data_IF_082896638797
#
_entry.id   IF_082896638797
#
_cell.length_a   1.000
_cell.length_b   1.000
_cell.length_c   1.000
_cell.angle_alpha   90.00
_cell.angle_beta   90.00
_cell.angle_gamma   90.00
#
_symmetry.space_group_name_H-M   'P 1'
#
loop_
_entity.id
_entity.type
_entity.pdbx_description
1 polymer ?
#
# COMPACT_ATOMS: atom_id res chain seq x y z
N UNK A 1 49.22 1.58 -29.92
CA UNK A 1 48.16 2.10 -30.10
C UNK A 1 46.80 1.16 -29.56
N UNK A 2 45.83 0.81 -28.01
CA UNK A 2 44.46 1.10 -28.71
C UNK A 2 44.30 -0.01 -27.04
N UNK A 3 43.75 0.43 -26.25
CA UNK A 3 43.05 0.26 -25.22
C UNK A 3 41.38 1.31 -24.98
N UNK A 4 40.67 0.46 -24.28
CA UNK A 4 40.06 -0.80 -24.93
C UNK A 4 37.98 -0.30 -25.45
N UNK A 5 37.79 -1.23 -25.94
CA UNK A 5 36.16 -1.54 -26.38
C UNK A 5 35.57 -1.53 -25.42
N UNK A 6 34.60 -0.56 -24.92
CA UNK A 6 33.99 -1.13 -23.36
C UNK A 6 32.63 -1.32 -24.21
N UNK A 7 31.65 -2.26 -24.11
CA UNK A 7 30.45 -2.30 -24.61
C UNK A 7 29.29 -1.23 -23.64
N UNK A 8 29.61 -0.27 -23.70
CA UNK A 8 27.96 0.20 -23.49
C UNK A 8 26.83 -0.53 -23.88
N UNK A 9 26.45 -1.59 -23.87
CA UNK A 9 25.61 -2.54 -23.98
C UNK A 9 24.29 -1.72 -22.83
N UNK A 10 23.19 -0.88 -23.42
CA UNK A 10 22.46 -0.09 -23.03
C UNK A 10 21.71 -0.88 -21.67
N UNK A 11 21.60 -0.43 -20.39
CA UNK A 11 20.68 -0.04 -19.64
C UNK A 11 19.72 -1.53 -20.11
N UNK A 12 19.31 -2.76 -19.95
CA UNK A 12 18.30 -3.06 -20.37
C UNK A 12 17.22 -2.82 -19.56
N UNK A 13 16.61 -1.69 -20.06
CA UNK A 13 14.87 -1.71 -19.95
C UNK A 13 14.30 -3.37 -19.96
N UNK A 14 14.14 -3.39 -18.77
CA UNK A 14 13.45 -4.55 -17.91
C UNK A 14 12.64 -4.31 -18.34
N UNK A 15 11.96 -4.46 -19.63
CA UNK A 15 9.92 -4.42 -19.73
C UNK A 15 9.73 -5.63 -19.30
N UNK A 16 9.95 -5.93 -17.78
CA UNK A 16 9.17 -7.15 -17.34
C UNK A 16 7.71 -6.78 -17.35
N UNK A 17 7.15 -7.15 -18.96
CA UNK A 17 5.41 -7.18 -18.66
C UNK A 17 5.19 -8.09 -17.26
N UNK A 18 5.06 -7.18 -16.15
CA UNK A 18 4.59 -8.28 -14.61
C UNK A 18 3.27 -8.80 -15.54
N UNK A 19 3.21 -9.97 -15.43
CA UNK A 19 2.06 -10.74 -15.57
C UNK A 19 0.67 -10.12 -14.51
N UNK A 20 -0.08 -10.21 -15.52
CA UNK A 20 -1.31 -9.33 -14.74
C UNK A 20 -1.79 -9.17 -13.35
N UNK A 21 -1.66 -10.46 -12.65
CA UNK A 21 -1.35 -10.68 -11.20
C UNK A 21 -0.71 -9.84 -10.31
N UNK A 22 0.54 -10.01 -10.89
CA UNK A 22 1.56 -9.51 -9.97
C UNK A 22 1.64 -7.96 -10.48
N UNK A 23 1.79 -7.11 -11.44
CA UNK A 23 0.91 -5.58 -11.95
C UNK A 23 -0.38 -5.30 -10.67
N UNK A 24 -1.41 -6.00 -10.39
CA UNK A 24 -2.20 -5.62 -9.57
C UNK A 24 -1.87 -6.06 -7.85
N UNK A 25 -0.76 -7.14 -7.67
CA UNK A 25 -0.97 -6.96 -6.81
C UNK A 25 0.42 -5.77 -5.87
N UNK A 26 1.20 -5.86 -7.22
CA UNK A 26 2.24 -4.34 -6.70
C UNK A 26 1.54 -3.05 -6.83
N UNK A 27 0.60 -2.84 -7.29
CA UNK A 27 -0.43 -1.93 -7.50
C UNK A 27 -1.50 -1.84 -6.15
N UNK A 28 -1.75 -2.83 -5.59
CA UNK A 28 -2.28 -2.95 -4.44
C UNK A 28 -1.71 -2.52 -3.62
N UNK A 29 -0.23 -3.11 -3.31
CA UNK A 29 1.03 -2.73 -2.13
C UNK A 29 1.33 -1.23 -2.32
N UNK A 30 1.47 -0.68 -3.72
CA UNK A 30 1.60 1.02 -3.66
C UNK A 30 0.01 1.87 -2.97
N UNK A 31 -0.93 1.17 -3.53
CA UNK A 31 -2.12 1.80 -3.53
C UNK A 31 -2.37 1.97 -1.41
N UNK A 32 -2.06 0.34 -0.62
CA UNK A 32 -1.74 0.27 1.12
C UNK A 32 -0.42 1.25 1.37
N UNK A 33 0.64 1.47 0.49
CA UNK A 33 1.61 2.65 1.30
C UNK A 33 1.31 3.90 0.81
N UNK A 34 0.47 4.10 0.01
CA UNK A 34 -0.01 5.71 -0.50
C UNK A 34 -1.20 5.71 0.45
N UNK A 35 -2.16 5.30 0.63
CA UNK A 35 -3.12 5.34 1.85
C UNK A 35 -2.38 5.92 3.33
N UNK A 36 -1.28 4.83 3.64
CA UNK A 36 -0.54 5.60 4.89
C UNK A 36 0.27 6.68 4.48
N UNK A 37 0.15 6.93 3.98
CA UNK A 37 0.78 8.54 3.69
C UNK A 37 -0.43 9.43 3.94
N UNK A 38 -1.56 9.28 3.35
CA UNK A 38 -2.37 10.17 3.10
C UNK A 38 -2.50 10.82 4.36
N UNK A 39 -3.28 12.24 4.38
CA UNK A 39 -3.68 12.50 5.69
C UNK A 39 -4.84 12.17 5.91
N UNK A 40 -4.98 12.21 7.32
CA UNK A 40 -6.58 11.76 8.03
C UNK A 40 -7.81 12.65 7.07
N UNK A 41 -8.65 12.88 7.00
CA UNK A 41 -9.75 13.50 6.22
C UNK A 41 -9.79 13.93 5.11
N UNK A 42 -8.59 13.13 4.27
CA UNK A 42 -8.49 14.03 2.92
C UNK A 42 -9.48 13.04 2.03
N UNK A 43 -10.16 13.66 0.86
CA UNK A 43 -11.18 12.83 -0.01
C UNK A 43 -10.37 12.09 -0.77
N UNK A 44 -8.61 12.28 -0.78
CA UNK A 44 -8.06 11.24 -1.44
C UNK A 44 -7.79 9.72 -0.81
N UNK A 45 -7.84 10.18 0.41
CA UNK A 45 -7.55 8.66 1.25
C UNK A 45 -8.94 7.78 1.32
N UNK A 46 -10.15 8.46 0.87
CA UNK A 46 -11.36 7.73 0.90
C UNK A 46 -11.39 6.90 -0.43
N UNK A 47 -10.83 7.62 -1.50
CA UNK A 47 -10.52 7.01 -2.66
C UNK A 47 -9.86 5.76 -3.16
N UNK A 48 -8.59 6.02 -2.63
CA UNK A 48 -7.49 4.87 -2.31
C UNK A 48 -8.02 3.75 -1.49
N UNK A 49 -8.51 3.91 -0.55
CA UNK A 49 -9.33 3.00 -0.08
C UNK A 49 -10.46 1.80 -0.85
N UNK A 50 -11.31 2.75 -1.56
CA UNK A 50 -12.50 2.24 -2.31
C UNK A 50 -11.76 1.31 -3.79
N UNK A 51 -10.67 2.12 -4.12
CA UNK A 51 -9.89 1.30 -5.16
C UNK A 51 -8.87 0.24 -4.28
N UNK A 52 -8.34 0.03 -3.44
CA UNK A 52 -7.88 -0.98 -2.47
C UNK A 52 -8.53 -1.95 -2.54
N UNK A 53 -10.30 -1.54 -2.02
CA UNK A 53 -10.90 -3.27 -2.04
C UNK A 53 -11.31 -3.47 -3.35
N UNK A 54 -11.54 -2.52 -4.17
CA UNK A 54 -11.64 -3.27 -5.65
C UNK A 54 -10.77 -4.21 -6.24
N UNK A 55 -9.09 -3.71 -6.01
CA UNK A 55 -7.69 -4.40 -6.39
C UNK A 55 -7.88 -6.01 -5.54
N UNK A 56 -8.16 -5.46 -4.43
CA UNK A 56 -8.50 -6.91 -3.60
C UNK A 56 -9.24 -8.16 -4.05
N UNK A 57 -10.41 -7.73 -4.07
CA UNK A 57 -11.68 -8.47 -4.78
C UNK A 57 -10.88 -9.34 -6.41
N UNK A 58 -10.74 -8.53 -7.22
CA UNK A 58 -9.39 -8.93 -8.50
C UNK A 58 -8.92 -10.17 -7.72
N UNK A 59 -7.89 -9.69 -6.90
CA UNK A 59 -6.92 -10.99 -6.56
C UNK A 59 -7.36 -11.64 -5.85
N UNK A 60 -8.32 -11.90 -5.13
CA UNK A 60 -8.98 -12.95 -4.37
C UNK A 60 -9.99 -13.75 -5.54
N UNK A 61 -10.29 -13.50 -6.71
CA UNK A 61 -10.87 -13.97 -7.82
C UNK A 61 -9.63 -14.57 -8.92
N UNK A 62 -8.73 -14.04 -8.48
CA UNK A 62 -7.56 -14.43 -9.59
C UNK A 62 -6.88 -15.60 -9.30
N UNK A 63 -7.13 -16.60 -10.42
CA UNK A 63 -6.62 -18.24 -10.58
C UNK A 63 -5.17 -18.12 -10.43
N UNK A 64 -4.72 -17.54 -10.25
CA UNK A 64 -2.93 -17.46 -10.42
C UNK A 64 -2.77 -17.52 -8.85
N UNK A 65 -3.40 -17.24 -7.80
CA UNK A 65 -3.38 -16.80 -6.69
C UNK A 65 -3.42 -18.16 -6.09
N UNK A 66 -2.71 -18.58 -5.39
CA UNK A 66 -2.93 -19.39 -4.40
C UNK A 66 -4.61 -19.68 -3.18
N UNK A 67 -5.04 -20.92 -3.28
CA UNK A 67 -6.11 -21.01 -2.70
C UNK A 67 -6.22 -20.56 -1.08
N UNK A 68 -5.03 -20.49 -0.78
CA UNK A 68 -4.83 -19.86 1.04
C UNK A 68 -4.80 -18.51 0.38
N UNK A 69 -4.26 -17.92 -0.42
CA UNK A 69 -3.89 -16.37 -0.56
C UNK A 69 -5.01 -15.63 -0.94
N UNK A 70 -6.10 -16.46 -1.65
CA UNK A 70 -7.03 -15.84 -2.19
C UNK A 70 -8.02 -16.13 -0.70
N UNK A 71 -8.19 -16.79 0.24
CA UNK A 71 -9.10 -16.46 1.39
C UNK A 71 -8.92 -15.39 2.28
N UNK A 72 -7.30 -15.49 2.37
CA UNK A 72 -6.45 -14.34 3.11
C UNK A 72 -6.30 -13.15 2.61
N UNK A 73 -6.33 -12.93 1.27
CA UNK A 73 -7.38 -11.78 0.51
C UNK A 73 -8.67 -11.18 0.50
N UNK A 74 -9.57 -11.99 0.52
CA UNK A 74 -11.23 -11.80 0.75
C UNK A 74 -11.19 -11.36 2.23
N UNK A 75 -10.61 -12.20 3.04
CA UNK A 75 -10.35 -11.17 4.99
C UNK A 75 -9.90 -10.20 4.45
N UNK A 76 -9.08 -9.75 3.81
CA UNK A 76 -8.35 -8.40 3.94
C UNK A 76 -9.59 -7.71 3.33
N UNK A 77 -10.33 -7.78 1.81
CA UNK A 77 -11.04 -6.58 1.29
C UNK A 77 -12.01 -6.63 2.46
N UNK A 78 -12.33 -7.12 3.58
CA UNK A 78 -13.87 -7.43 4.06
C UNK A 78 -13.71 -6.08 5.04
N UNK A 79 -12.47 -6.46 5.65
CA UNK A 79 -11.42 -5.10 6.72
C UNK A 79 -11.72 -4.18 6.23
N UNK A 80 -11.13 -3.67 4.52
CA UNK A 80 -10.91 -3.01 4.07
C UNK A 80 -12.19 -2.09 3.81
N UNK A 81 -13.36 -2.99 3.66
CA UNK A 81 -14.67 -2.36 3.26
C UNK A 81 -15.30 -1.72 4.67
N UNK A 82 -15.09 -2.63 5.76
CA UNK A 82 -15.44 -2.13 6.76
C UNK A 82 -14.59 -0.61 7.18
N UNK A 83 -13.65 -0.61 6.77
CA UNK A 83 -13.26 0.77 6.97
C UNK A 83 -13.67 2.02 5.87
N UNK A 84 -13.83 1.32 4.52
CA UNK A 84 -14.35 2.43 3.51
C UNK A 84 -15.37 3.06 4.54
N UNK A 85 -16.68 1.98 5.12
CA UNK A 85 -17.64 2.41 5.50
C UNK A 85 -17.53 3.32 6.60
N UNK A 86 -16.66 3.18 7.86
CA UNK A 86 -16.45 3.46 8.98
C UNK A 86 -15.65 5.07 8.36
N UNK A 87 -14.94 5.35 7.31
CA UNK A 87 -13.95 6.52 6.95
C UNK A 87 -14.93 7.45 7.38
N UNK A 88 -15.90 7.71 6.87
CA UNK A 88 -16.89 8.75 7.12
C UNK A 88 -17.48 9.28 9.16
N UNK A 89 -17.11 8.44 9.47
CA UNK A 89 -17.58 8.35 10.97
C UNK A 89 -15.98 8.90 11.74
N UNK A 90 -16.16 10.45 12.85
CA UNK A 90 -14.96 10.31 13.14
C UNK A 90 -14.17 9.50 13.90
N UNK A 91 -13.31 8.93 14.08
CA UNK A 91 -12.41 7.65 14.35
C UNK A 91 -11.70 8.69 16.10
N UNK A 92 -13.25 8.02 16.78
CA UNK A 92 -12.07 8.61 18.25
C UNK A 92 -10.86 8.64 18.32
N UNK A 93 -10.25 9.44 17.65
CA UNK A 93 -8.52 9.62 18.59
C UNK A 93 -8.96 9.50 19.80
N UNK A 94 -8.19 8.44 20.48
CA UNK A 94 -8.66 8.77 21.88
C UNK A 94 -7.29 10.49 22.35
N UNK A 95 -7.72 10.94 23.00
CA UNK A 95 -6.42 12.71 23.43
C UNK A 95 -5.19 11.95 24.12
N UNK A 96 -4.47 12.35 23.20
CA UNK A 96 -2.85 12.06 23.73
C UNK A 96 -2.89 12.17 25.41
N UNK A 97 -2.84 10.79 26.18
CA UNK A 97 -2.61 10.55 27.12
C UNK A 97 -1.44 11.24 27.45
N UNK A 98 -1.54 12.55 28.50
CA UNK A 98 -0.45 13.79 29.01
C UNK A 98 0.43 12.81 29.75
N UNK A 99 1.57 12.89 28.68
CA UNK A 99 3.06 12.23 29.49
C UNK A 99 3.32 12.94 30.67
N UNK A 100 3.09 11.78 31.65
CA UNK A 100 3.26 12.37 32.96
C UNK A 100 4.58 12.79 33.84
N UNK A 101 5.35 12.79 32.33
CA UNK A 101 6.83 13.30 32.65
C UNK A 101 7.30 14.73 31.60
N UNK A 102 7.20 15.52 32.22
CA UNK A 102 7.73 16.65 31.55
C UNK A 102 8.94 16.63 30.41
N UNK A 103 9.34 17.03 29.87
CA UNK A 103 10.65 16.18 28.88
C UNK A 103 11.74 17.43 29.66
N UNK A 104 12.43 16.47 29.85
CA UNK A 104 14.19 17.21 30.76
C UNK A 104 14.02 18.60 29.57
N UNK A 105 14.23 20.07 29.76
CA UNK A 105 15.04 20.95 29.11
C UNK A 105 16.09 21.20 29.05
N UNK A 106 17.40 19.96 29.41
CA UNK A 106 18.29 20.52 29.51
C UNK A 106 19.24 19.16 29.17
N UNK A 107 19.81 19.21 28.09
CA UNK A 107 20.78 18.27 27.76
C UNK A 107 22.24 19.41 27.83
N UNK A 108 22.70 19.27 28.66
CA UNK A 108 24.23 19.83 29.13
C UNK A 108 25.38 18.74 28.77
#
# INVERSE_FOLDING_TARGET
>A
MNHPDTPINACCDEEYVLPSVEALMAGTLALMTGYAQAAAGDLHRSLLARKLVSNLFFLSEHPQVSPHMRCMLANLRTRWQLEVEQGGAPRCVPAPTPLWHSAPEVLQ
#
